data_IF_019039226828
#
_entry.id   IF_019039226828
#
_cell.length_a   1.000
_cell.length_b   1.000
_cell.length_c   1.000
_cell.angle_alpha   90.00
_cell.angle_beta   90.00
_cell.angle_gamma   90.00
#
_symmetry.space_group_name_H-M   'P 1'
#
loop_
_entity.id
_entity.type
_entity.pdbx_description
1 polymer ?
#
# COMPACT_ATOMS: atom_id res chain seq x y z
N UNK A 1 -8.08 -52.87 26.69
CA UNK A 1 -9.52 -53.37 26.10
C UNK A 1 -9.57 -52.04 24.84
N UNK A 2 -9.62 -53.28 23.41
CA UNK A 2 -9.41 -52.22 22.41
C UNK A 2 -11.30 -51.67 22.20
N UNK A 3 -11.18 -50.68 20.91
CA UNK A 3 -12.01 -49.33 20.89
C UNK A 3 -13.42 -50.13 19.78
N UNK A 4 -14.55 -49.19 20.07
CA UNK A 4 -15.22 -49.53 19.30
C UNK A 4 -16.20 -47.93 18.94
N UNK A 5 -15.74 -47.31 17.53
CA UNK A 5 -16.03 -47.16 16.44
C UNK A 5 -16.95 -46.16 16.43
N UNK A 6 -17.18 -45.03 15.43
CA UNK A 6 -18.03 -44.34 14.55
C UNK A 6 -19.21 -44.76 14.37
N UNK A 7 -20.33 -43.98 14.13
CA UNK A 7 -21.32 -44.00 13.10
C UNK A 7 -22.02 -42.10 12.89
N UNK A 8 -21.68 -41.91 11.44
CA UNK A 8 -22.64 -40.75 10.87
C UNK A 8 -23.96 -41.72 10.52
N UNK A 9 -25.00 -40.38 10.59
CA UNK A 9 -25.72 -40.06 9.46
C UNK A 9 -26.33 -38.55 9.28
N UNK A 10 -26.45 -37.72 8.46
CA UNK A 10 -26.21 -37.56 7.36
C UNK A 10 -27.57 -37.00 6.61
N UNK A 11 -27.35 -35.62 6.04
CA UNK A 11 -28.01 -34.42 5.38
C UNK A 11 -29.30 -34.80 4.87
N UNK A 12 -30.10 -34.08 4.52
CA UNK A 12 -31.00 -33.84 3.23
C UNK A 12 -30.95 -32.19 2.58
N UNK A 13 -30.83 -32.46 1.56
CA UNK A 13 -30.73 -31.89 0.96
C UNK A 13 -31.95 -30.88 0.20
N UNK A 14 -32.43 -30.17 0.10
CA UNK A 14 -33.72 -29.32 -0.96
C UNK A 14 -35.21 -30.27 -0.93
N UNK A 15 -36.13 -29.48 -1.23
CA UNK A 15 -37.59 -29.71 -1.40
C UNK A 15 -38.19 -28.59 -0.55
N UNK A 16 -38.91 -28.15 -2.10
CA UNK A 16 -40.00 -26.99 -2.20
C UNK A 16 -41.65 -27.95 -1.75
N UNK A 17 -42.37 -26.42 -0.87
CA UNK A 17 -43.83 -26.82 -1.18
C UNK A 17 -44.20 -25.55 -0.24
N UNK A 18 -44.80 -25.09 -1.03
CA UNK A 18 -46.23 -24.10 -0.59
C UNK A 18 -47.30 -24.69 0.24
N UNK A 19 -48.05 -24.19 1.13
CA UNK A 19 -49.35 -23.80 1.38
C UNK A 19 -49.86 -23.48 2.67
N UNK A 20 -50.70 -22.50 2.44
CA UNK A 20 -51.63 -21.68 2.95
C UNK A 20 -51.93 -21.91 4.79
N UNK A 21 -52.15 -20.87 5.06
CA UNK A 21 -53.68 -20.08 6.03
C UNK A 21 -53.19 -18.65 5.68
N UNK A 22 -54.28 -18.12 5.35
CA UNK A 22 -56.06 -17.71 5.78
C UNK A 22 -56.02 -16.93 6.63
N UNK A 23 -55.74 -15.64 6.96
CA UNK A 23 -56.29 -14.60 8.02
C UNK A 23 -56.43 -13.13 7.62
N UNK A 24 -57.53 -12.83 7.17
CA UNK A 24 -57.99 -11.63 6.60
C UNK A 24 -57.74 -10.62 8.36
N UNK A 25 -57.58 -9.52 7.82
CA UNK A 25 -57.78 -8.46 6.99
C UNK A 25 -58.33 -6.48 6.95
N UNK A 26 -57.33 -5.76 6.57
CA UNK A 26 -58.16 -4.27 6.39
C UNK A 26 -57.20 -3.41 6.07
N UNK A 27 -57.50 -3.07 4.55
CA UNK A 27 -56.86 -2.41 3.63
C UNK A 27 -57.14 -1.01 4.07
N UNK A 28 -56.67 0.01 4.26
CA UNK A 28 -56.18 1.15 4.10
C UNK A 28 -55.86 2.19 3.37
N UNK A 29 -56.47 2.62 1.66
CA UNK A 29 -55.95 2.94 1.00
C UNK A 29 -55.54 4.39 1.16
N UNK A 30 -54.25 4.62 0.48
CA UNK A 30 -54.28 6.22 -0.12
C UNK A 30 -53.35 6.21 -1.59
N UNK A 31 -53.81 6.14 -2.53
CA UNK A 31 -53.75 6.49 -3.56
C UNK A 31 -52.74 6.96 -4.05
N UNK A 32 -51.67 6.82 -4.87
CA UNK A 32 -50.81 7.65 -5.56
C UNK A 32 -50.91 7.60 -6.82
N UNK A 33 -51.14 8.88 -7.46
CA UNK A 33 -51.01 9.01 -8.79
C UNK A 33 -49.82 8.57 -10.06
N UNK A 34 -50.70 8.46 -10.71
CA UNK A 34 -49.30 7.71 -11.84
C UNK A 34 -48.58 9.12 -12.30
N UNK A 35 -47.09 9.03 -12.66
CA UNK A 35 -46.20 9.99 -13.44
C UNK A 35 -46.77 10.16 -15.12
N UNK A 36 -46.79 11.30 -15.02
CA UNK A 36 -47.29 12.36 -16.38
C UNK A 36 -45.77 11.91 -17.63
N UNK A 37 -46.30 12.29 -18.38
CA UNK A 37 -45.59 12.04 -19.61
C UNK A 37 -44.53 13.08 -19.85
N UNK A 38 -43.22 12.50 -20.18
CA UNK A 38 -41.67 13.83 -20.51
C UNK A 38 -42.16 14.74 -21.17
N UNK A 39 -41.51 15.98 -20.44
CA UNK A 39 -41.95 17.21 -21.18
C UNK A 39 -40.30 17.34 -21.95
N UNK A 40 -40.52 17.76 -23.41
CA UNK A 40 -40.08 18.29 -24.45
C UNK A 40 -38.11 18.10 -24.87
N UNK A 41 -38.43 17.46 -25.72
CA UNK A 41 -36.58 17.57 -26.65
C UNK A 41 -36.63 19.00 -27.09
N UNK A 42 -35.76 19.13 -26.95
CA UNK A 42 -34.77 20.51 -27.51
C UNK A 42 -34.46 19.93 -29.09
N UNK A 43 -34.43 20.63 -30.35
CA UNK A 43 -34.12 20.20 -31.45
C UNK A 43 -32.91 19.77 -31.61
N UNK A 44 -32.45 18.74 -32.65
CA UNK A 44 -30.91 18.45 -33.20
C UNK A 44 -30.43 19.47 -33.88
N UNK A 45 -28.86 20.01 -33.42
CA UNK A 45 -28.02 20.30 -34.03
C UNK A 45 -27.38 19.78 -35.41
N UNK A 46 -27.51 19.30 -36.56
CA UNK A 46 -26.88 18.74 -37.25
C UNK A 46 -25.43 19.00 -37.52
N UNK A 47 -24.96 17.46 -37.54
CA UNK A 47 -23.33 17.52 -37.38
C UNK A 47 -22.91 17.02 -38.57
N UNK A 48 -21.71 17.34 -39.10
CA UNK A 48 -21.23 17.60 -40.58
C UNK A 48 -20.65 15.60 -40.54
N UNK A 49 -20.42 15.54 -42.15
CA UNK A 49 -20.40 14.06 -42.14
C UNK A 49 -18.93 13.75 -41.85
N UNK A 50 -18.39 12.34 -41.08
CA UNK A 50 -16.94 11.88 -40.59
C UNK A 50 -16.31 11.76 -41.83
N UNK A 51 -15.19 11.73 -42.10
CA UNK A 51 -14.47 11.34 -43.26
C UNK A 51 -13.46 10.35 -42.62
N UNK A 52 -13.81 9.20 -43.21
CA UNK A 52 -13.36 7.59 -42.83
C UNK A 52 -11.37 8.03 -43.52
N UNK A 53 -10.11 7.81 -42.31
CA UNK A 53 -9.07 8.05 -42.43
C UNK A 53 -8.23 7.15 -43.51
N UNK A 54 -8.20 6.94 -44.38
CA UNK A 54 -7.78 6.47 -45.37
C UNK A 54 -6.09 5.61 -44.71
N UNK A 55 -5.63 6.16 -43.94
CA UNK A 55 -4.62 6.12 -43.18
C UNK A 55 -4.48 4.79 -42.56
N UNK A 56 -5.19 3.96 -42.20
CA UNK A 56 -5.74 2.83 -41.27
C UNK A 56 -5.17 1.63 -42.73
N UNK A 57 -5.85 1.79 -43.48
CA UNK A 57 -5.65 0.40 -44.72
C UNK A 57 -4.09 0.30 -45.07
N UNK A 58 -3.31 1.92 -45.25
CA UNK A 58 -1.79 1.97 -45.70
C UNK A 58 -0.94 1.11 -44.40
N UNK A 59 -1.54 1.67 -43.14
CA UNK A 59 -0.46 1.02 -42.36
C UNK A 59 -0.85 -0.94 -41.90
N UNK A 60 -2.04 -1.34 -42.32
CA UNK A 60 -2.01 -2.46 -41.98
C UNK A 60 -1.18 -3.34 -43.41
N UNK A 61 -1.19 -2.48 -44.90
CA UNK A 61 -0.54 -3.22 -46.01
C UNK A 61 0.77 -2.77 -45.60
N UNK A 62 0.94 -2.42 -44.87
CA UNK A 62 3.30 -2.00 -44.70
C UNK A 62 3.44 -3.18 -43.54
N UNK A 63 2.26 -3.86 -42.44
CA UNK A 63 2.61 -4.06 -41.61
C UNK A 63 2.76 -5.59 -42.21
N UNK A 64 1.47 -5.88 -42.81
CA UNK A 64 1.54 -7.76 -43.68
C UNK A 64 3.18 -7.48 -44.83
N UNK A 65 3.41 -6.70 -45.69
CA UNK A 65 4.50 -6.42 -46.03
C UNK A 65 5.89 -6.74 -45.25
N UNK A 66 6.05 -6.33 -44.30
CA UNK A 66 7.31 -6.56 -43.20
C UNK A 66 7.17 -7.62 -42.25
N UNK A 67 6.44 -8.54 -42.39
CA UNK A 67 6.15 -9.67 -41.88
C UNK A 67 6.39 -10.60 -42.98
N UNK A 68 6.10 -10.77 -44.20
CA UNK A 68 6.72 -11.36 -45.32
C UNK A 68 8.16 -11.09 -45.49
N UNK A 69 8.54 -9.95 -45.58
CA UNK A 69 9.83 -10.06 -45.45
C UNK A 69 11.03 -10.35 -44.47
N UNK A 70 10.28 -10.30 -43.21
CA UNK A 70 10.81 -11.11 -42.19
C UNK A 70 10.71 -12.95 -42.07
N UNK A 71 9.22 -13.28 -43.08
CA UNK A 71 9.76 -14.57 -43.08
C UNK A 71 10.64 -15.32 -44.28
N UNK A 72 11.00 -14.18 -44.89
CA UNK A 72 11.23 -14.67 -46.01
C UNK A 72 12.89 -14.93 -45.75
N UNK A 73 13.72 -14.17 -44.85
CA UNK A 73 14.53 -14.01 -44.08
C UNK A 73 14.75 -15.17 -42.80
N UNK A 74 14.00 -15.22 -42.53
CA UNK A 74 14.52 -16.73 -41.77
C UNK A 74 14.15 -17.86 -42.75
N UNK A 75 13.81 -17.94 -44.07
CA UNK A 75 13.62 -19.25 -45.14
C UNK A 75 15.59 -19.85 -45.56
N UNK A 76 16.33 -18.41 -45.26
CA UNK A 76 17.57 -18.82 -46.08
C UNK A 76 18.73 -19.10 -44.61
N UNK A 77 18.15 -19.65 -43.49
CA UNK A 77 19.25 -20.08 -42.60
C UNK A 77 19.13 -21.41 -42.28
N UNK A 78 19.86 -21.92 -43.35
CA UNK A 78 20.62 -23.34 -43.22
C UNK A 78 21.77 -23.61 -44.12
N UNK A 79 22.76 -23.81 -43.01
CA UNK A 79 24.24 -23.97 -43.65
C UNK A 79 24.89 -23.36 -44.59
N UNK A 80 26.18 -22.57 -44.08
CA UNK A 80 27.76 -22.81 -44.42
C UNK A 80 28.49 -21.72 -43.52
N UNK A 81 29.99 -21.45 -42.95
CA UNK A 81 30.76 -20.96 -42.50
C UNK A 81 31.42 -20.24 -43.43
N UNK A 82 31.78 -19.03 -43.46
CA UNK A 82 32.93 -18.17 -43.91
C UNK A 82 32.82 -16.81 -43.45
N UNK A 83 34.16 -16.20 -42.84
CA UNK A 83 34.39 -15.03 -42.25
C UNK A 83 34.84 -14.19 -43.11
N UNK A 84 34.59 -12.73 -43.11
CA UNK A 84 35.93 -11.23 -43.37
C UNK A 84 34.54 -10.28 -44.20
N UNK A 85 34.48 -9.21 -43.75
CA UNK A 85 34.98 -8.61 -44.32
C UNK A 85 34.30 -6.72 -43.69
N UNK A 86 35.03 -5.85 -43.09
CA UNK A 86 34.79 -4.72 -42.80
C UNK A 86 34.60 -4.39 -44.22
N UNK A 87 33.60 -2.73 -44.63
CA UNK A 87 33.69 -2.01 -45.13
C UNK A 87 32.16 -1.79 -46.09
N UNK A 88 31.58 -0.61 -45.55
CA UNK A 88 30.67 0.37 -46.07
C UNK A 88 30.08 0.91 -45.31
N UNK A 89 30.46 1.99 -44.85
CA UNK A 89 29.95 3.26 -44.13
C UNK A 89 30.56 4.34 -45.07
N UNK A 90 29.27 4.62 -45.42
CA UNK A 90 29.50 6.15 -46.53
C UNK A 90 28.38 6.27 -47.88
N UNK A 91 28.14 7.16 -47.85
CA UNK A 91 27.00 7.79 -48.76
C UNK A 91 25.21 7.91 -48.29
N UNK A 92 24.86 8.68 -47.58
CA UNK A 92 23.69 9.30 -47.67
C UNK A 92 23.41 10.68 -46.60
N UNK A 93 24.37 11.04 -46.34
CA UNK A 93 23.61 11.74 -45.18
C UNK A 93 23.88 13.67 -45.86
N UNK A 94 23.22 14.15 -46.92
CA UNK A 94 22.78 15.77 -46.27
C UNK A 94 21.49 16.00 -47.54
N UNK A 95 20.22 16.02 -46.51
CA UNK A 95 19.56 17.19 -46.70
C UNK A 95 18.36 17.18 -46.15
N UNK A 96 17.95 18.50 -44.96
CA UNK A 96 16.76 18.19 -44.18
C UNK A 96 16.32 17.19 -43.01
N UNK A 97 16.75 17.48 -41.72
CA UNK A 97 16.68 18.26 -40.73
C UNK A 97 15.27 17.72 -40.19
N UNK A 98 15.18 17.20 -39.15
CA UNK A 98 13.95 17.26 -37.94
C UNK A 98 13.66 16.13 -37.52
N UNK A 99 14.39 15.96 -35.92
CA UNK A 99 13.75 15.65 -34.46
C UNK A 99 12.82 14.25 -34.40
N UNK A 100 13.28 12.90 -33.90
CA UNK A 100 12.65 12.34 -33.18
C UNK A 100 13.27 10.79 -32.84
N UNK A 101 14.06 10.39 -31.90
CA UNK A 101 13.98 9.53 -30.51
C UNK A 101 13.43 8.07 -31.48
N UNK A 102 14.39 7.27 -31.59
CA UNK A 102 14.57 5.81 -32.09
C UNK A 102 14.76 5.44 -30.37
N UNK A 103 14.15 4.71 -29.20
CA UNK A 103 13.95 3.80 -28.42
C UNK A 103 13.53 2.67 -28.34
N UNK A 104 14.62 2.07 -28.97
CA UNK A 104 14.54 0.12 -28.96
C UNK A 104 14.27 -0.36 -27.89
N UNK A 105 13.55 -1.05 -27.51
CA UNK A 105 13.31 -1.89 -26.12
C UNK A 105 14.23 -2.64 -26.18
N UNK A 106 15.30 -2.68 -25.47
CA UNK A 106 16.50 -3.49 -24.98
C UNK A 106 15.68 -3.94 -23.70
N UNK A 107 15.72 -5.20 -23.66
CA UNK A 107 15.36 -5.78 -22.02
C UNK A 107 16.52 -5.30 -21.53
N UNK A 108 16.20 -4.80 -20.33
CA UNK A 108 17.16 -4.42 -19.19
C UNK A 108 17.58 -6.08 -18.61
N UNK A 109 19.08 -5.97 -18.72
CA UNK A 109 19.76 -7.21 -18.13
C UNK A 109 19.78 -6.71 -16.84
N UNK A 110 19.23 -7.39 -15.90
CA UNK A 110 19.59 -7.15 -14.61
C UNK A 110 20.93 -7.26 -13.87
N UNK A 111 21.77 -5.71 -13.56
CA UNK A 111 23.38 -6.02 -13.12
C UNK A 111 23.11 -6.52 -11.74
N UNK A 112 23.31 -7.81 -11.35
CA UNK A 112 23.80 -7.94 -10.16
C UNK A 112 24.99 -7.81 -9.80
N UNK A 113 25.35 -6.06 -9.10
CA UNK A 113 27.07 -6.16 -9.27
C UNK A 113 27.34 -6.46 -7.44
N UNK A 114 27.95 -7.75 -7.88
CA UNK A 114 28.25 -8.15 -6.69
C UNK A 114 29.65 -7.28 -6.06
N UNK A 115 29.78 -6.71 -5.40
CA UNK A 115 30.35 -5.82 -4.67
C UNK A 115 31.22 -6.96 -4.69
N UNK A 116 32.76 -5.80 -5.21
CA UNK A 116 34.17 -7.31 -5.05
C UNK A 116 34.59 -7.29 -3.54
N UNK A 117 34.54 -8.58 -3.58
CA UNK A 117 35.55 -9.09 -2.30
C UNK A 117 37.01 -8.83 -2.49
N UNK A 118 37.26 -7.68 -1.91
CA UNK A 118 38.72 -7.55 -1.41
C UNK A 118 38.81 -6.86 -0.17
N UNK A 119 39.25 -7.92 1.21
CA UNK A 119 39.19 -7.62 2.33
C UNK A 119 39.06 -8.51 3.15
N UNK A 120 39.62 -9.28 4.07
CA UNK A 120 39.72 -10.33 4.44
C UNK A 120 38.77 -9.94 5.70
N UNK A 121 37.53 -10.65 6.34
CA UNK A 121 36.52 -10.35 7.22
C UNK A 121 35.64 -10.97 7.16
N UNK A 122 34.74 -12.17 7.42
CA UNK A 122 33.49 -12.45 7.54
C UNK A 122 32.07 -12.20 6.45
N UNK A 123 32.42 -11.25 4.88
CA UNK A 123 31.25 -10.04 4.37
C UNK A 123 30.69 -11.24 3.16
N UNK A 124 30.58 -12.38 3.34
CA UNK A 124 29.82 -13.32 2.70
C UNK A 124 28.37 -13.79 3.10
N UNK A 125 27.87 -13.06 3.46
CA UNK A 125 26.44 -13.56 4.39
C UNK A 125 25.02 -12.44 3.51
N UNK A 126 26.00 -11.08 3.37
CA UNK A 126 24.50 -10.63 2.43
C UNK A 126 24.79 -10.09 1.00
N UNK A 127 23.63 -10.36 -0.13
CA UNK A 127 23.80 -9.57 -1.43
C UNK A 127 22.45 -8.60 -1.58
N UNK A 128 23.32 -7.54 -2.43
CA UNK A 128 22.43 -6.73 -3.08
C UNK A 128 22.15 -6.43 -4.32
N UNK A 129 20.87 -6.14 -4.70
CA UNK A 129 20.84 -6.11 -5.85
C UNK A 129 19.95 -4.64 -5.84
N UNK A 130 20.20 -3.82 -6.94
CA UNK A 130 19.41 -2.28 -7.71
C UNK A 130 19.43 -3.15 -9.09
N UNK A 131 17.99 -2.41 -8.94
CA UNK A 131 17.05 -2.53 -10.34
C UNK A 131 16.35 -1.74 -10.80
N UNK A 132 16.20 -1.06 -11.80
CA UNK A 132 15.32 -0.34 -12.76
C UNK A 132 14.08 -0.75 -12.29
N UNK A 133 12.95 -0.40 -12.02
CA UNK A 133 11.58 -1.38 -12.38
C UNK A 133 10.66 -0.33 -12.95
N UNK A 134 9.76 -1.34 -14.05
CA UNK A 134 8.73 -0.37 -14.66
C UNK A 134 7.85 0.34 -13.88
N UNK A 135 7.27 1.29 -14.80
CA UNK A 135 6.74 2.82 -13.91
C UNK A 135 7.57 3.65 -12.69
N UNK A 136 9.05 3.46 -13.65
CA UNK A 136 9.82 4.99 -13.33
C UNK A 136 9.98 4.92 -11.62
N UNK A 137 10.39 3.38 -10.81
CA UNK A 137 10.74 2.97 -9.79
C UNK A 137 12.16 3.05 -9.78
N UNK A 138 12.81 3.11 -8.72
CA UNK A 138 14.53 2.48 -8.68
C UNK A 138 14.57 1.53 -7.29
N UNK A 139 14.36 0.45 -7.24
CA UNK A 139 14.65 -0.57 -6.13
C UNK A 139 15.57 -0.75 -5.88
N UNK A 140 15.92 -1.17 -4.59
CA UNK A 140 17.15 -1.67 -4.09
C UNK A 140 17.46 -2.30 -2.97
N UNK A 141 17.48 -4.18 -3.44
CA UNK A 141 16.70 -4.70 -2.48
C UNK A 141 18.74 -5.16 -1.73
N UNK A 142 18.30 -5.40 -0.03
CA UNK A 142 19.08 -6.23 0.35
C UNK A 142 18.52 -7.72 0.89
N UNK A 143 19.17 -8.86 0.35
CA UNK A 143 18.68 -10.36 1.06
C UNK A 143 20.28 -10.80 1.70
N UNK A 144 20.14 -11.67 2.38
CA UNK A 144 20.98 -12.79 3.02
C UNK A 144 21.55 -13.51 1.05
N UNK A 145 22.67 -13.47 1.20
CA UNK A 145 23.39 -14.45 -0.32
C UNK A 145 22.80 -15.66 0.15
N UNK A 146 22.49 -16.22 -1.50
CA UNK A 146 22.44 -17.55 -1.52
C UNK A 146 23.29 -18.52 -0.94
N UNK A 147 23.51 -19.32 -0.21
CA UNK A 147 24.50 -20.59 0.35
C UNK A 147 23.36 -21.82 0.03
N UNK A 148 24.10 -22.36 -0.39
CA UNK A 148 24.03 -23.54 -0.98
C UNK A 148 23.69 -24.52 0.27
N UNK A 149 22.17 -25.11 0.39
CA UNK A 149 21.97 -26.12 0.91
C UNK A 149 21.00 -25.66 3.01
N UNK A 150 21.59 -23.76 3.43
CA UNK A 150 20.35 -23.54 4.13
C UNK A 150 19.40 -22.39 3.60
N UNK A 151 18.22 -23.10 3.86
CA UNK A 151 17.20 -22.11 3.73
C UNK A 151 17.12 -20.25 3.96
N UNK A 152 16.99 -19.73 3.46
CA UNK A 152 17.69 -18.54 3.04
C UNK A 152 17.04 -17.63 4.32
N UNK A 153 15.93 -18.05 4.95
CA UNK A 153 14.85 -17.74 5.42
C UNK A 153 14.58 -18.14 7.19
N UNK A 154 15.78 -19.19 7.67
CA UNK A 154 15.78 -19.57 9.27
C UNK A 154 16.69 -18.95 9.52
N UNK A 155 15.53 -18.35 10.76
CA UNK A 155 16.73 -18.50 12.35
C UNK A 155 17.37 -19.05 12.19
N UNK A 156 18.44 -18.09 12.94
CA UNK A 156 19.47 -18.71 14.00
C UNK A 156 19.22 -20.17 14.92
N UNK A 157 19.55 -21.29 14.88
CA UNK A 157 19.10 -22.66 15.87
C UNK A 157 18.88 -21.51 16.94
N UNK A 158 17.94 -22.37 17.67
CA UNK A 158 17.25 -21.98 19.29
C UNK A 158 16.99 -20.64 19.50
N UNK A 159 16.90 -19.53 18.41
CA UNK A 159 16.18 -18.12 18.02
C UNK A 159 14.73 -18.54 18.71
N UNK A 160 14.48 -17.44 19.96
CA UNK A 160 13.17 -17.21 20.06
C UNK A 160 11.94 -17.01 19.39
N UNK A 161 11.06 -17.67 19.25
CA UNK A 161 10.04 -17.32 18.73
C UNK A 161 10.25 -17.59 17.23
N UNK A 162 10.96 -18.51 16.50
CA UNK A 162 11.50 -18.95 15.16
C UNK A 162 10.47 -19.44 14.19
N UNK A 163 9.25 -19.47 15.36
CA UNK A 163 8.06 -20.71 14.34
C UNK A 163 7.13 -19.39 14.29
N UNK A 164 7.18 -17.74 14.54
CA UNK A 164 6.42 -17.03 14.13
C UNK A 164 6.18 -16.89 12.51
N UNK A 165 4.96 -16.39 12.38
CA UNK A 165 5.02 -15.65 11.33
C UNK A 165 5.77 -14.55 10.45
N UNK A 166 5.87 -14.55 9.04
CA UNK A 166 7.08 -13.67 8.63
C UNK A 166 6.23 -12.07 8.61
N UNK A 167 6.93 -11.11 8.31
CA UNK A 167 6.24 -9.97 8.62
C UNK A 167 7.45 -8.86 7.90
N UNK A 168 6.67 -8.35 7.21
CA UNK A 168 6.87 -6.89 6.42
C UNK A 168 6.58 -6.01 6.77
N UNK A 169 7.51 -5.25 7.38
CA UNK A 169 7.22 -3.82 8.20
C UNK A 169 7.66 -2.60 7.00
N UNK A 170 6.50 -1.98 6.55
CA UNK A 170 6.75 -1.25 5.42
C UNK A 170 6.65 0.12 5.60
N UNK A 171 6.48 1.15 5.21
CA UNK A 171 7.06 2.74 5.30
C UNK A 171 6.92 3.35 4.20
N UNK A 172 6.53 4.50 3.61
CA UNK A 172 6.24 5.52 2.96
C UNK A 172 7.04 6.61 3.39
N UNK A 173 7.85 7.28 2.82
CA UNK A 173 8.53 8.81 3.41
C UNK A 173 8.47 9.41 2.26
N UNK A 174 8.93 10.56 2.44
CA UNK A 174 9.01 11.73 0.97
C UNK A 174 10.37 11.54 1.44
N UNK A 175 11.08 12.20 2.26
CA UNK A 175 12.50 12.71 2.95
C UNK A 175 12.87 12.22 4.30
N UNK A 176 14.34 12.69 4.48
CA UNK A 176 14.45 12.11 5.77
C UNK A 176 13.29 13.22 6.67
N UNK A 177 12.70 14.41 6.62
CA UNK A 177 12.46 15.19 7.51
C UNK A 177 10.51 14.59 7.86
N UNK A 178 10.31 13.68 6.75
CA UNK A 178 9.20 12.82 7.15
C UNK A 178 9.23 11.81 8.40
N UNK A 179 10.34 11.31 8.81
CA UNK A 179 10.42 10.65 10.03
C UNK A 179 10.18 11.30 11.62
N UNK A 180 9.76 12.64 10.85
CA UNK A 180 9.24 13.50 12.38
C UNK A 180 10.45 14.42 13.03
N UNK A 181 9.83 14.76 14.31
CA UNK A 181 10.55 15.34 15.23
C UNK A 181 10.86 14.26 16.27
N UNK A 182 11.66 14.68 17.38
CA UNK A 182 11.99 13.86 18.91
C UNK A 182 12.40 14.87 19.90
N UNK A 183 12.10 14.64 21.01
CA UNK A 183 12.58 15.70 22.35
C UNK A 183 14.27 15.43 22.78
N UNK A 184 14.36 16.29 21.89
CA UNK A 184 16.26 16.57 22.30
C UNK A 184 16.80 15.95 23.97
N UNK A 185 15.61 16.68 24.74
CA UNK A 185 16.18 17.11 26.06
C UNK A 185 14.22 16.73 26.86
N UNK A 186 14.56 16.40 27.88
CA UNK A 186 13.46 15.91 28.82
C UNK A 186 13.02 17.67 29.74
N UNK A 187 14.01 18.10 29.74
CA UNK A 187 13.82 19.16 30.72
C UNK A 187 13.01 20.11 30.51
N UNK A 188 12.59 20.42 28.99
CA UNK A 188 12.33 21.52 28.32
C UNK A 188 11.32 21.93 27.08
N UNK A 189 10.13 21.78 26.90
CA UNK A 189 9.61 21.85 25.90
C UNK A 189 10.05 22.26 24.65
N UNK A 190 10.88 23.20 24.24
CA UNK A 190 11.72 24.13 23.65
C UNK A 190 12.61 23.82 22.15
N UNK A 191 12.68 22.47 22.80
CA UNK A 191 14.36 21.71 21.63
C UNK A 191 13.71 20.60 20.95
N UNK A 192 13.07 20.42 20.48
CA UNK A 192 12.72 19.41 19.43
C UNK A 192 13.50 19.38 18.51
N UNK A 193 14.08 18.52 18.44
CA UNK A 193 15.48 17.97 17.18
C UNK A 193 15.11 16.96 16.08
N UNK A 194 15.54 16.83 14.98
CA UNK A 194 15.13 15.83 14.03
C UNK A 194 15.51 14.82 14.44
N UNK A 195 14.19 13.57 14.62
CA UNK A 195 14.28 12.62 14.61
C UNK A 195 15.40 11.47 13.25
N UNK A 196 14.76 11.67 12.37
CA UNK A 196 15.36 11.59 11.04
C UNK A 196 15.01 9.50 11.13
N UNK A 197 15.67 9.17 9.67
CA UNK A 197 15.51 7.66 9.96
C UNK A 197 15.64 6.92 10.79
N UNK A 198 17.29 7.23 11.26
CA UNK A 198 17.53 6.71 12.56
C UNK A 198 17.10 6.27 13.57
N UNK A 199 16.25 7.32 14.00
CA UNK A 199 15.24 7.38 14.90
C UNK A 199 13.71 6.78 14.74
N UNK A 200 13.36 6.33 13.60
CA UNK A 200 12.29 5.91 13.09
C UNK A 200 12.94 4.03 13.01
N UNK A 201 14.05 3.91 12.52
CA UNK A 201 14.71 2.50 12.49
C UNK A 201 14.81 1.84 13.81
N UNK A 202 15.30 2.71 14.77
CA UNK A 202 15.60 2.40 16.38
C UNK A 202 14.31 2.46 17.22
N UNK A 203 13.08 2.61 16.80
CA UNK A 203 12.01 2.88 17.45
C UNK A 203 11.44 1.59 16.78
N UNK A 204 11.53 1.23 15.42
CA UNK A 204 11.01 -0.65 15.15
C UNK A 204 11.93 -1.48 15.63
N UNK A 205 13.23 -1.17 15.92
CA UNK A 205 14.36 -2.35 16.56
C UNK A 205 13.83 -2.28 17.80
N UNK A 206 12.85 -1.72 18.44
CA UNK A 206 12.24 -2.32 20.00
C UNK A 206 11.38 -3.27 20.07
N UNK A 207 10.59 -3.34 19.01
CA UNK A 207 9.90 -4.54 18.62
C UNK A 207 10.05 -5.95 19.18
N UNK A 208 9.13 -6.60 20.32
CA UNK A 208 9.24 -8.20 20.54
C UNK A 208 9.33 -8.56 19.47
N UNK A 209 9.47 -8.97 18.18
CA UNK A 209 9.66 -10.15 17.30
C UNK A 209 11.24 -10.57 17.11
N UNK A 210 11.19 -11.82 16.32
CA UNK A 210 12.16 -12.20 16.15
C UNK A 210 13.03 -11.84 15.14
N UNK A 211 14.16 -10.60 14.95
CA UNK A 211 14.49 -10.12 13.66
C UNK A 211 14.75 -11.13 12.53
N UNK A 212 14.89 -12.29 12.74
CA UNK A 212 15.00 -12.98 11.28
C UNK A 212 13.78 -13.55 10.70
N UNK A 213 12.46 -12.94 11.34
CA UNK A 213 11.48 -12.94 10.66
C UNK A 213 10.99 -12.04 10.46
N UNK A 214 11.66 -10.99 10.41
CA UNK A 214 11.36 -9.65 9.45
C UNK A 214 12.15 -8.56 8.95
N UNK A 215 11.18 -8.46 7.61
CA UNK A 215 11.73 -8.10 6.66
C UNK A 215 11.69 -6.16 6.34
N UNK A 216 12.38 -5.72 6.23
CA UNK A 216 11.74 -4.03 5.69
C UNK A 216 11.71 -3.60 4.56
N UNK A 217 10.63 -2.97 4.40
CA UNK A 217 10.02 -2.10 3.21
C UNK A 217 10.11 -0.64 3.50
N UNK A 218 10.73 -0.12 2.20
CA UNK A 218 10.85 1.36 2.77
C UNK A 218 11.19 2.31 1.26
N UNK A 219 9.50 3.32 1.26
CA UNK A 219 9.21 3.97 -0.23
C UNK A 219 9.42 5.18 0.30
N UNK A 220 10.49 5.56 -0.81
CA UNK A 220 10.97 7.15 -0.54
C UNK A 220 10.56 7.67 -1.84
N UNK A 221 10.56 9.31 -1.83
CA UNK A 221 10.04 10.05 -3.28
C UNK A 221 11.15 11.27 -3.29
N UNK A 222 11.98 11.41 -2.41
CA UNK A 222 13.34 12.39 -2.76
C UNK A 222 14.44 11.53 -3.51
N UNK A 223 14.68 12.19 -4.54
CA UNK A 223 15.68 11.24 -5.33
C UNK A 223 17.10 11.37 -4.59
N UNK A 224 17.71 12.66 -3.99
CA UNK A 224 18.57 13.16 -3.20
C UNK A 224 18.76 12.52 -2.08
N UNK A 225 17.63 12.37 -0.88
CA UNK A 225 17.38 10.66 -0.28
C UNK A 225 17.67 9.24 -0.67
N UNK A 226 17.11 9.31 -1.54
CA UNK A 226 17.29 7.74 -1.56
C UNK A 226 18.80 6.95 -1.46
N UNK A 227 19.68 7.45 -1.54
CA UNK A 227 21.17 6.83 -1.52
C UNK A 227 21.79 6.93 0.21
N UNK A 228 21.15 8.02 0.94
CA UNK A 228 21.05 7.96 2.43
C UNK A 228 20.01 6.71 2.73
N UNK A 229 18.77 6.57 2.03
CA UNK A 229 17.78 5.72 2.99
C UNK A 229 17.69 4.21 2.71
N UNK A 230 18.90 4.24 1.25
CA UNK A 230 19.36 2.59 1.02
C UNK A 230 20.58 2.43 2.34
N UNK A 231 21.45 3.17 2.73
CA UNK A 231 22.73 3.06 3.42
C UNK A 231 21.86 2.37 5.39
N UNK A 232 20.87 3.42 5.44
CA UNK A 232 20.37 3.50 6.70
C UNK A 232 19.66 2.28 6.98
N UNK A 233 18.74 1.73 6.00
CA UNK A 233 18.00 0.73 5.86
C UNK A 233 19.45 -0.70 6.23
N UNK A 234 20.21 -0.42 5.01
CA UNK A 234 21.04 -1.90 5.31
C UNK A 234 21.17 -2.00 5.91
N UNK A 235 22.41 -0.63 6.95
CA UNK A 235 22.87 -0.57 8.13
C UNK A 235 22.12 -1.35 9.05
N UNK A 236 20.23 -1.17 9.40
CA UNK A 236 19.80 -1.85 10.21
C UNK A 236 19.08 -2.75 9.84
N UNK A 237 18.99 -3.97 8.60
CA UNK A 237 19.09 -5.04 8.65
C UNK A 237 19.77 -6.04 8.96
N UNK A 238 21.04 -5.11 8.47
CA UNK A 238 22.88 -6.08 8.91
C UNK A 238 22.63 -6.21 9.96
N UNK A 239 22.71 -5.17 11.30
CA UNK A 239 23.08 -5.16 12.30
C UNK A 239 22.22 -5.96 13.57
N UNK A 240 20.73 -5.96 13.02
CA UNK A 240 19.46 -6.45 13.81
C UNK A 240 19.55 -7.85 13.64
N UNK A 241 20.07 -8.26 11.98
CA UNK A 241 19.66 -9.68 11.58
C UNK A 241 18.32 -9.97 10.85
N UNK A 242 17.95 -9.18 10.04
CA UNK A 242 16.59 -9.23 9.50
C UNK A 242 16.68 -9.97 8.63
N UNK A 243 15.52 -10.50 7.85
CA UNK A 243 15.55 -10.99 6.68
C UNK A 243 16.21 -10.53 5.41
N UNK A 244 15.61 -9.52 5.26
CA UNK A 244 16.21 -8.12 4.39
C UNK A 244 15.48 -7.09 4.64
N UNK A 245 15.91 -6.49 3.44
CA UNK A 245 15.20 -4.71 3.13
C UNK A 245 15.18 -4.89 1.97
N UNK A 246 14.09 -4.06 1.21
CA UNK A 246 14.01 -3.49 0.06
C UNK A 246 13.59 -1.77 0.19
N UNK A 247 14.27 -1.10 -0.50
CA UNK A 247 14.20 0.30 -0.35
C UNK A 247 13.61 0.99 -1.91
N UNK A 248 12.53 1.58 -2.21
CA UNK A 248 11.97 2.18 -3.33
C UNK A 248 12.24 3.39 -3.17
N UNK A 249 12.79 4.22 -4.26
CA UNK A 249 12.70 5.50 -5.03
C UNK A 249 11.49 5.35 -6.14
N UNK A 250 10.64 6.26 -5.54
CA UNK A 250 9.13 6.68 -6.62
C UNK A 250 8.39 8.00 -6.14
N UNK A 251 9.31 8.67 -7.57
CA UNK A 251 9.18 9.95 -7.68
C UNK A 251 7.34 10.36 -7.29
N UNK A 252 6.82 11.81 -7.01
CA UNK A 252 5.55 12.13 -6.33
C UNK A 252 4.86 12.46 -8.18
N UNK A 253 3.62 12.06 -7.97
CA UNK A 253 3.36 12.70 -9.33
C UNK A 253 2.93 14.19 -9.21
N UNK A 254 3.02 15.13 -10.09
CA UNK A 254 3.15 16.35 -10.19
C UNK A 254 1.30 17.11 -9.40
N UNK A 255 1.43 18.39 -8.96
CA UNK A 255 -0.12 18.89 -7.93
C UNK A 255 0.20 18.05 -6.84
N UNK A 256 0.82 17.23 -6.39
CA UNK A 256 0.33 16.88 -4.74
C UNK A 256 0.96 17.49 -3.68
N UNK A 257 2.43 18.32 -4.41
CA UNK A 257 3.12 19.31 -2.94
C UNK A 257 2.18 20.71 -3.63
N UNK A 258 1.09 21.22 -3.96
CA UNK A 258 0.61 22.86 -3.73
C UNK A 258 0.02 22.73 -2.05
N UNK A 259 1.57 23.12 -1.44
CA UNK A 259 1.15 23.71 0.01
C UNK A 259 0.05 24.84 0.16
N UNK A 260 -0.47 25.90 -0.62
CA UNK A 260 -1.13 26.33 -0.47
C UNK A 260 -2.86 26.37 -0.46
N UNK A 261 -3.09 24.85 -0.73
CA UNK A 261 -4.21 24.46 -1.05
C UNK A 261 -5.11 23.37 0.62
N UNK A 262 -4.14 23.42 1.27
CA UNK A 262 -4.50 22.54 2.22
C UNK A 262 -5.46 22.10 3.04
N UNK A 263 -6.49 23.21 3.40
CA UNK A 263 -7.99 23.49 3.17
C UNK A 263 -9.26 22.96 2.83
N UNK A 264 -9.03 22.48 1.91
CA UNK A 264 -10.21 21.98 0.76
C UNK A 264 -9.98 20.37 0.98
N UNK A 265 -11.34 20.19 0.53
CA UNK A 265 -11.27 18.75 0.63
C UNK A 265 -10.99 17.76 -0.36
N UNK A 266 -10.90 18.54 -1.58
CA UNK A 266 -10.10 18.39 -2.80
C UNK A 266 -8.75 17.99 -2.70
N UNK A 267 -7.69 18.99 -1.93
CA UNK A 267 -6.82 18.67 -1.93
C UNK A 267 -6.34 17.44 -0.59
N UNK A 268 -7.11 17.11 0.40
CA UNK A 268 -7.42 16.19 0.90
C UNK A 268 -7.22 14.51 0.38
N UNK A 269 -8.48 15.11 -0.93
CA UNK A 269 -8.73 14.12 -1.19
C UNK A 269 -7.39 13.54 -2.69
N UNK A 270 -6.81 14.71 -2.98
CA UNK A 270 -5.67 14.08 -4.29
C UNK A 270 -4.70 14.02 -3.49
N UNK A 271 -4.32 14.12 -2.05
CA UNK A 271 -2.91 13.48 -1.10
C UNK A 271 -3.37 12.34 -0.72
N UNK A 272 -4.56 11.69 -0.49
CA UNK A 272 -4.40 10.27 0.17
C UNK A 272 -4.48 10.05 -0.66
N UNK A 273 -5.25 9.90 -2.34
CA UNK A 273 -5.06 9.23 -3.45
C UNK A 273 -3.77 8.87 -3.83
N UNK A 274 -2.97 9.73 -3.97
CA UNK A 274 -1.26 10.00 -3.96
C UNK A 274 -0.56 8.98 -2.81
N UNK A 275 -0.63 9.25 -1.81
CA UNK A 275 -0.39 8.07 -0.81
C UNK A 275 -0.86 6.82 -1.23
N UNK A 276 -1.87 7.07 -1.03
CA UNK A 276 -2.76 5.15 -1.65
C UNK A 276 -1.81 4.38 -3.01
N UNK A 277 -1.43 5.39 -3.62
CA UNK A 277 -0.49 4.72 -4.61
C UNK A 277 1.13 4.61 -4.30
N UNK A 278 1.32 5.17 -3.30
CA UNK A 278 2.85 5.16 -2.99
C UNK A 278 2.61 3.89 -2.13
N UNK A 279 1.91 4.08 -1.24
CA UNK A 279 1.76 2.18 -0.58
C UNK A 279 1.41 1.59 -1.32
N UNK A 280 0.62 1.20 -2.31
CA UNK A 280 0.86 -0.59 -3.46
C UNK A 280 1.30 0.07 -4.23
N UNK A 281 2.80 0.85 -4.38
CA UNK A 281 3.36 0.66 -4.82
C UNK A 281 5.00 -0.01 -4.34
N UNK A 282 4.78 0.50 -2.92
CA UNK A 282 6.02 0.47 -1.65
C UNK A 282 5.74 -1.18 -1.48
N UNK A 283 4.42 -1.51 -1.65
CA UNK A 283 3.80 -3.58 -1.29
C UNK A 283 4.13 -3.98 -2.58
N UNK A 284 3.94 -3.52 -3.93
CA UNK A 284 4.49 -4.53 -5.10
C UNK A 284 5.65 -4.74 -5.29
N UNK A 285 6.61 -3.77 -4.99
CA UNK A 285 8.24 -4.02 -4.62
C UNK A 285 8.60 -4.65 -4.01
N UNK A 286 8.21 -4.34 -2.42
CA UNK A 286 8.77 -5.02 -1.14
C UNK A 286 8.18 -6.44 -0.70
N UNK A 287 7.13 -6.62 -0.75
CA UNK A 287 6.27 -7.39 -0.24
C UNK A 287 6.84 -8.61 -1.41
N UNK A 288 7.35 -9.88 -0.49
CA UNK A 288 7.76 -11.17 -1.02
C UNK A 288 6.64 -12.44 -0.40
N UNK A 289 7.61 -13.54 0.25
CA UNK A 289 7.18 -14.59 0.64
C UNK A 289 6.30 -14.62 2.30
N UNK A 290 6.43 -12.98 2.86
CA UNK A 290 5.86 -12.56 4.09
C UNK A 290 4.48 -12.98 4.29
N UNK A 291 4.25 -13.24 5.76
CA UNK A 291 2.71 -14.01 5.97
C UNK A 291 2.10 -12.60 6.22
N UNK A 292 2.41 -11.47 6.91
CA UNK A 292 1.73 -10.32 7.21
C UNK A 292 2.39 -8.68 7.13
N UNK A 293 1.51 -7.87 6.58
CA UNK A 293 2.21 -6.58 6.14
C UNK A 293 2.47 -5.82 7.67
N UNK A 294 2.95 -5.05 8.21
CA UNK A 294 2.88 -4.26 9.43
C UNK A 294 2.89 -2.89 9.03
N UNK A 295 2.26 -2.29 8.19
CA UNK A 295 2.02 -0.57 8.08
C UNK A 295 2.61 0.13 9.20
N UNK A 296 3.62 1.38 8.95
CA UNK A 296 4.03 2.04 10.24
C UNK A 296 3.84 3.44 9.13
N UNK A 297 3.41 4.15 9.45
CA UNK A 297 3.97 5.67 9.40
C UNK A 297 5.05 6.02 9.52
N UNK A 298 5.53 7.00 8.72
CA UNK A 298 6.97 7.82 9.03
C UNK A 298 7.22 8.58 10.20
N UNK A 299 5.72 9.12 11.11
CA UNK A 299 5.71 10.27 11.58
C UNK A 299 5.24 9.66 13.03
N UNK A 300 5.15 8.14 12.81
CA UNK A 300 5.31 7.34 14.58
C UNK A 300 6.35 7.40 14.84
N UNK A 301 6.25 8.01 16.23
CA UNK A 301 7.70 8.13 16.75
C UNK A 301 7.57 7.25 18.32
N UNK A 302 6.90 6.81 18.28
CA UNK A 302 6.68 5.64 19.69
C UNK A 302 5.17 4.65 19.36
N UNK A 303 6.14 3.84 20.02
CA UNK A 303 4.86 2.25 20.13
C UNK A 303 5.01 1.31 20.98
N UNK A 304 4.34 0.92 21.85
CA UNK A 304 5.06 -0.57 22.90
C UNK A 304 5.62 -1.55 22.56
N UNK A 305 6.87 -1.73 22.71
CA UNK A 305 7.70 -2.70 22.16
C UNK A 305 6.78 -3.75 21.82
N UNK A 306 5.57 -4.79 22.60
CA UNK A 306 5.08 -5.72 22.27
C UNK A 306 3.52 -5.59 21.34
N UNK A 307 3.97 -4.53 20.68
CA UNK A 307 2.75 -3.75 19.59
C UNK A 307 2.67 -4.83 18.43
N UNK A 308 3.78 -4.87 17.49
CA UNK A 308 3.95 -5.93 16.82
C UNK A 308 3.90 -7.34 17.05
N UNK A 309 4.26 -8.05 18.04
CA UNK A 309 3.68 -9.63 18.59
C UNK A 309 2.43 -9.73 19.12
N UNK A 310 2.01 -8.50 19.73
CA UNK A 310 0.18 -8.50 19.93
C UNK A 310 -0.28 -8.69 18.89
N UNK A 311 -0.20 -7.88 17.88
CA UNK A 311 -1.09 -7.88 16.51
C UNK A 311 -0.77 -8.55 15.68
N UNK A 312 0.49 -9.79 15.37
CA UNK A 312 0.30 -10.77 14.75
C UNK A 312 -0.14 -12.17 15.74
N UNK A 313 -0.28 -12.00 16.93
CA UNK A 313 -1.02 -13.29 18.05
C UNK A 313 -2.37 -12.64 17.93
N UNK A 314 -2.89 -12.00 17.40
CA UNK A 314 -3.91 -11.76 17.88
C UNK A 314 -4.99 -12.81 16.38
N UNK A 315 -4.25 -13.01 15.15
CA UNK A 315 -4.76 -13.78 14.49
C UNK A 315 -5.52 -13.23 13.46
N UNK A 316 -6.13 -12.06 14.05
CA UNK A 316 -7.15 -10.79 13.05
C UNK A 316 -6.66 -10.80 11.64
N UNK A 317 -7.55 -10.43 10.48
CA UNK A 317 -6.92 -10.19 9.05
C UNK A 317 -6.18 -8.98 8.86
N UNK A 318 -6.88 -8.01 9.65
CA UNK A 318 -6.62 -6.49 9.37
C UNK A 318 -6.89 -5.93 10.56
N UNK A 319 -5.77 -5.01 11.40
CA UNK A 319 -5.96 -4.72 12.83
C UNK A 319 -4.67 -3.92 12.88
N UNK A 320 -5.24 -2.00 13.29
CA UNK A 320 -5.26 -1.17 13.35
C UNK A 320 -4.73 -0.60 14.85
N UNK A 321 -3.92 -0.01 15.31
CA UNK A 321 -3.91 0.60 16.45
C UNK A 321 -4.74 1.58 17.19
N UNK A 322 -4.73 2.25 18.14
CA UNK A 322 -5.11 3.82 18.70
C UNK A 322 -3.86 4.13 18.43
N UNK A 323 -3.62 6.16 17.71
CA UNK A 323 -2.70 6.84 17.74
C UNK A 323 -3.14 7.90 18.21
N UNK A 324 -2.58 8.41 19.33
CA UNK A 324 -2.79 9.33 19.90
C UNK A 324 -1.10 10.84 19.67
N UNK A 325 -1.88 12.07 19.53
CA UNK A 325 -1.27 13.04 19.62
C UNK A 325 -0.68 13.70 20.85
N UNK A 326 -0.60 14.91 20.92
CA UNK A 326 -0.56 15.87 21.75
C UNK A 326 -2.08 15.58 22.92
N UNK A 327 -1.22 15.88 24.09
CA UNK A 327 -2.24 15.97 25.06
C UNK A 327 -2.84 14.08 24.72
N UNK A 328 -2.62 13.34 24.67
CA UNK A 328 -3.60 11.98 24.52
C UNK A 328 -5.05 12.09 23.24
N UNK A 329 -5.06 13.03 22.78
CA UNK A 329 -5.63 13.35 21.97
C UNK A 329 -5.96 12.33 20.80
N UNK A 330 -6.86 11.92 20.50
CA UNK A 330 -6.83 10.97 19.35
C UNK A 330 -6.77 12.28 17.68
N UNK A 331 -5.53 10.91 17.25
CA UNK A 331 -4.80 11.74 15.82
C UNK A 331 -5.38 10.65 14.84
N UNK A 332 -5.49 9.71 14.54
CA UNK A 332 -5.78 9.16 13.82
C UNK A 332 -7.29 8.50 13.63
N UNK A 333 -8.22 9.47 12.75
CA UNK A 333 -9.81 9.19 12.70
C UNK A 333 -10.12 8.63 11.24
N UNK A 334 -9.44 7.74 10.40
CA UNK A 334 -9.84 6.61 9.81
C UNK A 334 -9.73 5.35 10.37
N UNK A 335 -9.64 5.23 11.82
CA UNK A 335 -10.06 3.87 12.59
C UNK A 335 -11.87 3.99 13.20
N UNK A 336 -13.13 3.57 12.80
CA UNK A 336 -13.82 3.76 13.11
C UNK A 336 -14.88 2.78 13.19
N UNK A 337 -15.83 2.48 13.82
CA UNK A 337 -16.91 1.81 13.53
C UNK A 337 -18.28 2.36 13.04
N UNK A 338 -19.38 2.27 12.27
CA UNK A 338 -20.26 3.34 11.48
C UNK A 338 -20.45 4.26 12.21
N UNK A 339 -20.87 5.52 11.32
CA UNK A 339 -21.41 5.14 10.05
C UNK A 339 -20.24 6.60 9.71
N UNK A 340 -19.66 6.75 8.71
CA UNK A 340 -18.56 7.45 7.61
C UNK A 340 -19.35 7.99 6.52
N UNK A 341 -19.79 7.52 5.80
CA UNK A 341 -21.60 8.13 5.95
C UNK A 341 -22.59 7.46 4.83
N UNK A 342 -23.06 6.78 4.92
CA UNK A 342 -24.24 5.71 4.36
C UNK A 342 -25.27 6.57 3.76
N UNK A 343 -24.93 8.08 3.48
CA UNK A 343 -25.88 8.75 3.13
C UNK A 343 -27.11 9.59 4.47
N UNK A 344 -27.49 8.45 5.25
CA UNK A 344 -28.85 8.54 6.08
C UNK A 344 -29.18 7.89 7.19
N UNK A 345 -28.11 6.98 7.83
CA UNK A 345 -28.33 6.27 8.89
C UNK A 345 -28.44 7.11 10.05
N UNK A 346 -29.61 6.99 11.19
CA UNK A 346 -29.46 7.12 12.68
C UNK A 346 -28.08 6.51 13.34
N UNK A 347 -27.17 7.47 13.93
CA UNK A 347 -26.31 7.34 14.65
C UNK A 347 -24.77 8.11 14.82
N UNK A 348 -24.44 8.32 15.24
CA UNK A 348 -22.63 9.18 15.49
C UNK A 348 -21.60 7.79 14.81
N UNK A 349 -20.90 8.48 14.59
CA UNK A 349 -19.85 7.56 14.33
C UNK A 349 -18.68 7.37 15.59
N UNK A 350 -18.61 5.89 16.04
CA UNK A 350 -17.18 5.88 16.40
C UNK A 350 -16.02 5.85 16.33
N UNK A 351 -15.13 6.50 16.94
CA UNK A 351 -13.64 6.40 16.75
C UNK A 351 -12.80 5.70 18.06
N UNK A 352 -12.19 5.07 16.98
CA UNK A 352 -10.88 4.24 17.92
C UNK A 352 -11.16 4.79 19.61
N UNK A 353 -10.41 5.98 19.61
CA UNK A 353 -10.80 6.02 21.18
C UNK A 353 -12.12 5.43 22.11
N UNK A 354 -13.14 5.86 21.46
CA UNK A 354 -14.71 5.67 22.14
C UNK A 354 -14.27 4.00 22.33
N UNK A 355 -13.55 3.55 22.22
CA UNK A 355 -13.21 1.78 22.70
C UNK A 355 -11.84 1.82 23.41
N UNK A 356 -10.84 2.52 23.21
CA UNK A 356 -9.57 2.82 23.80
C UNK A 356 -9.69 2.42 25.69
N UNK A 357 -8.68 1.47 25.57
CA UNK A 357 -8.71 0.49 27.08
C UNK A 357 -10.17 -0.04 27.92
N UNK A 358 -11.02 -0.07 26.69
CA UNK A 358 -12.21 -1.08 27.26
C UNK A 358 -11.97 -2.33 27.51
N UNK A 359 -13.10 -2.86 27.78
CA UNK A 359 -12.83 -4.42 28.04
C UNK A 359 -12.78 -5.11 27.26
N UNK A 360 -12.44 -5.10 26.08
CA UNK A 360 -12.35 -6.54 25.21
C UNK A 360 -10.95 -5.76 24.07
N UNK A 361 -10.03 -6.39 24.30
CA UNK A 361 -8.38 -6.08 23.79
C UNK A 361 -8.54 -5.60 21.94
N UNK A 362 -9.72 -6.44 21.43
CA UNK A 362 -10.11 -6.30 19.79
C UNK A 362 -11.17 -6.32 20.00
N UNK A 363 -11.32 -4.98 18.91
CA UNK A 363 -13.23 -4.60 18.54
C UNK A 363 -12.86 -4.36 17.47
N UNK A 364 -14.35 -4.87 16.72
CA UNK A 364 -14.43 -4.86 14.94
C UNK A 364 -14.46 -3.98 14.33
N UNK A 365 -14.25 -3.70 13.20
CA UNK A 365 -14.28 -1.66 12.77
C UNK A 365 -14.93 -1.92 11.56
N UNK A 366 -15.03 -0.58 10.93
CA UNK A 366 -15.89 -0.94 9.75
C UNK A 366 -14.57 -0.17 8.94
N UNK A 367 -13.53 -0.09 9.34
CA UNK A 367 -12.51 1.34 8.45
C UNK A 367 -11.06 1.34 9.59
N UNK A 368 -10.04 1.18 9.01
CA UNK A 368 -8.79 1.30 9.85
C UNK A 368 -8.05 2.28 9.75
N UNK A 369 -7.29 2.64 10.47
CA UNK A 369 -6.26 3.99 10.13
C UNK A 369 -5.11 3.57 9.65
N UNK A 370 -4.42 4.46 8.49
CA UNK A 370 -3.33 4.28 7.96
C UNK A 370 -1.82 3.93 8.68
N UNK A 371 -1.87 4.94 10.14
CA UNK A 371 -0.85 4.94 10.98
C UNK A 371 -0.04 3.57 11.76
N UNK A 372 -0.71 2.96 12.30
CA UNK A 372 0.14 1.74 12.64
C UNK A 372 -0.84 0.39 12.67
N UNK A 373 -0.76 -0.94 11.32
CA UNK A 373 -1.71 -1.59 10.68
C UNK A 373 -1.27 -2.65 10.54
N UNK A 374 -1.29 -3.73 11.11
CA UNK A 374 -1.52 -5.25 10.36
C UNK A 374 -2.35 -5.71 9.90
N UNK A 375 -1.88 -5.99 8.14
CA UNK A 375 -2.81 -6.43 7.79
C UNK A 375 -1.89 -8.28 7.35
N UNK A 376 -3.13 -9.20 7.21
CA UNK A 376 -2.44 -10.69 6.60
C UNK A 376 -2.15 -10.54 5.36
N UNK A 377 -1.04 -10.99 4.96
CA UNK A 377 -0.45 -10.52 3.82
C UNK A 377 -1.26 -11.17 2.42
N UNK A 378 -2.49 -12.25 2.24
CA UNK A 378 -2.75 -12.55 1.66
C UNK A 378 -4.12 -11.95 1.49
N UNK A 379 -4.88 -11.17 2.28
CA UNK A 379 -5.70 -10.09 2.07
C UNK A 379 -5.09 -8.63 1.10
N UNK A 380 -4.12 -8.66 1.04
CA UNK A 380 -3.11 -7.80 -0.49
C UNK A 380 -2.83 -8.58 -1.41
N UNK A 381 -2.78 -10.12 -1.51
CA UNK A 381 -2.60 -10.74 -2.54
C UNK A 381 -3.64 -11.23 -3.04
N UNK A 382 -4.98 -10.95 -3.06
CA UNK A 382 -6.33 -11.48 -2.76
C UNK A 382 -7.20 -10.07 -3.67
N UNK A 383 -5.77 -8.85 -3.53
CA UNK A 383 -6.37 -7.75 -4.62
C UNK A 383 -6.89 -6.32 -3.69
N UNK A 384 -6.90 -6.60 -2.06
CA UNK A 384 -7.37 -5.73 -1.54
C UNK A 384 -6.37 -4.64 -1.11
N UNK A 385 -6.38 -3.42 -1.64
CA UNK A 385 -5.20 -2.29 -2.14
C UNK A 385 -5.46 -1.06 -1.48
N UNK A 386 -4.79 -0.28 -0.81
CA UNK A 386 -4.93 1.28 -0.98
C UNK A 386 -5.84 1.64 -1.76
N UNK A 387 -6.95 2.00 -1.37
CA UNK A 387 -8.05 3.05 -2.76
C UNK A 387 -7.28 4.31 -3.36
N UNK A 388 -6.89 4.52 -4.63
CA UNK A 388 -6.29 5.51 -4.83
C UNK A 388 -7.75 6.72 -5.05
N UNK A 389 -8.40 6.14 -5.25
CA UNK A 389 -9.87 7.52 -5.16
C UNK A 389 -10.99 6.96 -4.24
N UNK A 390 -12.34 7.24 -4.05
CA UNK A 390 -13.57 6.95 -3.09
C UNK A 390 -13.95 5.92 -4.16
N UNK A 391 -14.04 5.20 -3.50
CA UNK A 391 -14.78 3.68 -4.14
C UNK A 391 -15.84 3.00 -3.62
N UNK A 392 -16.70 4.18 -2.42
CA UNK A 392 -17.46 3.85 -1.97
C UNK A 392 -18.72 4.68 -2.77
N UNK A 393 -19.80 4.32 -3.57
CA UNK A 393 -20.89 4.99 -4.10
C UNK A 393 -20.15 5.54 -5.59
N UNK A 394 -19.02 5.06 -6.13
CA UNK A 394 -18.82 5.63 -7.08
C UNK A 394 -19.12 4.90 -8.45
N UNK A 395 -19.73 5.56 -9.50
CA UNK A 395 -20.25 5.18 -10.58
C UNK A 395 -18.74 5.12 -11.60
N UNK A 396 -18.84 4.61 -12.86
CA UNK A 396 -18.51 4.46 -13.69
C UNK A 396 -17.59 5.59 -14.14
N UNK A 397 -16.77 6.12 -14.37
CA UNK A 397 -15.75 7.34 -14.59
C UNK A 397 -15.78 8.24 -13.80
N UNK A 398 -16.21 8.26 -12.37
CA UNK A 398 -16.24 9.16 -11.48
C UNK A 398 -15.87 8.70 -10.39
N UNK A 399 -15.45 9.51 -9.12
CA UNK A 399 -15.07 8.51 -8.23
C UNK A 399 -16.47 9.12 -7.20
N UNK A 400 -16.64 8.23 -5.94
CA UNK A 400 -17.67 8.07 -5.20
C UNK A 400 -17.72 9.72 -4.07
N UNK A 401 -18.09 8.63 -3.04
CA UNK A 401 -17.99 10.19 -2.43
C UNK A 401 -17.68 9.40 -0.77
N UNK A 402 -16.56 8.57 -0.72
CA UNK A 402 -16.00 7.76 0.44
C UNK A 402 -15.11 6.47 0.55
N UNK A 403 -14.46 6.18 1.41
CA UNK A 403 -13.60 4.67 1.41
C UNK A 403 -12.43 4.86 0.32
N UNK A 404 -11.28 6.04 0.78
CA UNK A 404 -9.93 6.47 0.10
C UNK A 404 -9.35 5.63 0.91
N UNK A 405 -8.11 5.00 0.38
CA UNK A 405 -7.09 4.80 1.11
C UNK A 405 -7.24 3.40 1.97
N UNK A 406 -6.56 3.79 2.77
CA UNK A 406 -6.88 3.13 4.41
C UNK A 406 -8.14 2.27 4.38
N UNK A 407 -9.25 3.08 4.15
CA UNK A 407 -10.58 3.19 4.22
C UNK A 407 -11.21 2.03 3.67
N UNK A 408 -10.90 2.40 2.23
CA UNK A 408 -10.69 1.46 0.95
C UNK A 408 -10.63 0.12 0.88
N UNK A 409 -9.40 0.09 1.86
CA UNK A 409 -8.96 -1.22 1.97
C UNK A 409 -10.07 -2.10 2.80
N UNK A 410 -10.13 -1.59 4.21
CA UNK A 410 -11.58 -2.20 5.04
C UNK A 410 -12.65 -2.87 3.80
N UNK A 411 -13.27 -1.62 3.28
CA UNK A 411 -14.54 -1.69 2.09
C UNK A 411 -14.25 -2.61 1.34
N UNK A 412 -12.98 -3.02 0.22
CA UNK A 412 -12.49 -4.14 -0.46
C UNK A 412 -12.57 -5.71 0.37
N UNK A 413 -11.67 -5.55 1.43
CA UNK A 413 -11.51 -7.03 1.83
C UNK A 413 -12.90 -7.68 2.67
N UNK A 414 -13.85 -6.86 2.48
CA UNK A 414 -14.77 -7.42 3.71
C UNK A 414 -15.82 -8.37 2.38
N UNK A 415 -15.42 -7.91 0.96
CA UNK A 415 -15.73 -9.06 -0.35
C UNK A 415 -15.01 -10.19 -0.40
N UNK A 416 -13.80 -9.96 0.32
CA UNK A 416 -13.19 -11.10 0.33
C UNK A 416 -13.05 -12.04 1.68
N UNK A 417 -14.34 -12.25 2.34
CA UNK A 417 -14.59 -12.31 3.40
C UNK A 417 -13.60 -12.00 4.71
N UNK A 418 -12.92 -11.01 4.71
CA UNK A 418 -11.78 -10.45 5.41
C UNK A 418 -12.57 -9.55 6.43
N UNK A 419 -12.23 -9.66 8.15
CA UNK A 419 -12.32 -8.62 9.06
C UNK A 419 -11.36 -7.39 9.59
N UNK A 420 -11.71 -6.27 9.53
CA UNK A 420 -10.88 -5.37 10.20
C UNK A 420 -11.20 -5.00 11.89
N UNK A 421 -10.26 -4.61 12.68
CA UNK A 421 -10.32 -4.64 14.03
C UNK A 421 -9.20 -3.65 14.46
N UNK A 422 -9.31 -2.80 15.68
CA UNK A 422 -8.94 -2.15 16.28
C UNK A 422 -8.02 -3.36 17.76
N UNK A 423 -6.84 -2.72 17.55
CA UNK A 423 -6.13 -3.27 18.94
C UNK A 423 -6.37 -1.97 20.18
N UNK A 424 -7.52 -2.25 20.92
CA UNK A 424 -7.77 -1.29 22.03
C UNK A 424 -7.13 -1.15 23.20
N UNK A 425 -6.24 -2.04 23.23
CA UNK A 425 -5.18 -1.71 24.64
C UNK A 425 -3.70 -1.30 23.92
N UNK A 426 -3.80 -1.06 22.81
CA UNK A 426 -2.26 -0.36 21.95
C UNK A 426 -2.48 0.84 21.54
N UNK A 427 -1.67 1.71 22.20
CA UNK A 427 -1.93 3.04 22.03
C UNK A 427 -0.36 3.26 21.31
N UNK A 428 -0.45 3.99 20.27
CA UNK A 428 0.89 4.61 19.65
C UNK A 428 0.97 6.08 19.52
N UNK A 429 2.13 6.57 19.15
CA UNK A 429 2.19 7.79 19.28
C UNK A 429 2.76 8.52 18.11
N UNK A 430 1.88 9.55 17.53
CA UNK A 430 2.68 10.35 16.10
C UNK A 430 3.30 11.74 16.54
N UNK A 431 4.38 11.75 15.82
CA UNK A 431 4.74 13.08 16.14
C UNK A 431 4.32 14.44 16.94
N UNK A 432 3.03 14.63 16.19
CA UNK A 432 1.99 15.91 17.29
C UNK A 432 2.02 15.69 18.79
N UNK A 433 2.39 14.52 18.96
CA UNK A 433 2.68 13.96 20.70
C UNK A 433 3.36 15.32 21.54
N UNK A 434 4.24 15.31 20.60
CA UNK A 434 6.05 16.08 20.92
C UNK A 434 5.28 17.94 20.77
N UNK A 435 4.49 17.84 19.71
CA UNK A 435 4.33 19.61 19.76
C UNK A 435 3.19 19.96 20.08
N UNK A 436 3.37 20.96 21.08
CA UNK A 436 1.90 21.87 21.21
C UNK A 436 1.50 22.55 20.47
N UNK A 437 0.16 22.35 19.89
CA UNK A 437 -0.42 23.25 18.74
C UNK A 437 -0.28 24.58 19.10
N UNK A 438 -0.14 25.40 18.45
CA UNK A 438 0.13 26.99 18.25
C UNK A 438 -1.50 26.88 18.75
N UNK A 439 -2.00 28.32 19.40
CA UNK A 439 -3.12 28.65 20.20
C UNK A 439 -3.50 28.71 21.68
N UNK A 440 -3.32 27.29 22.14
CA UNK A 440 -3.40 27.12 23.13
C UNK A 440 -2.73 27.52 24.23
N UNK A 441 -2.84 28.78 24.78
CA UNK A 441 -2.49 29.87 26.03
C UNK A 441 -3.99 29.61 26.88
N UNK A 442 -4.47 28.23 27.17
CA UNK A 442 -5.29 28.21 27.88
C UNK A 442 -5.87 26.53 28.10
N UNK A 443 -5.19 25.57 28.80
CA UNK A 443 -6.34 24.60 29.05
C UNK A 443 -7.57 24.69 28.94
N UNK A 444 -8.01 23.96 27.61
CA UNK A 444 -9.67 23.95 28.08
C UNK A 444 -9.35 23.15 29.07
N UNK A 445 -10.51 23.26 30.29
CA UNK A 445 -10.59 22.32 31.65
C UNK A 445 -11.57 21.27 30.56
N UNK A 446 -11.86 20.02 31.51
CA UNK A 446 -12.45 18.82 30.76
C UNK A 446 -13.38 19.18 31.31
N UNK A 447 -14.42 19.48 30.24
CA UNK A 447 -15.81 19.86 29.84
C UNK A 447 -16.21 20.56 28.25
N UNK A 448 -15.29 21.10 27.69
CA UNK A 448 -15.85 22.18 26.49
C UNK A 448 -15.39 21.21 25.34
N UNK A 449 -15.57 20.51 24.48
CA UNK A 449 -15.72 19.61 22.85
C UNK A 449 -15.93 21.06 22.24
N UNK A 450 -14.89 21.25 21.66
CA UNK A 450 -15.15 22.53 20.32
C UNK A 450 -15.98 21.54 19.09
N UNK A 451 -17.78 22.72 19.41
CA UNK A 451 -18.08 22.68 18.40
C UNK A 451 -17.66 22.65 16.67
N UNK A 452 -17.51 21.66 15.78
CA UNK A 452 -18.00 21.82 14.52
C UNK A 452 -16.63 20.83 13.55
#
# INVERSE_FOLDING_TARGET
>A
MRPAKADVPGLPLFGDAAAASHGRGKAIGAGLPPPGPPRGAAPHAKRPPRALPALSIALHLLSLALIAALALQLRDGDGRRGGGLAGAAGLLASSFGGSGIAGGATAHQVVVAADGASGGGSSGEWCSAEARASGGAVVHRLSRCWAPGRPLDACPRGARGAARPRVLIATVALNNQSFGLIRANESTLANLGPRGIDGFLNMLGQQEYPACRLSLGLLVSSEAFFPSAVEAASRFARSRGLAGATVVFKALDAGVDDQAERHSAAAQRRRRGALARLRNAALAHALGLEDHVFWVDSDITSMPSHTLAALVDSGKDIVTTVTNGWNNILYERNAWQLPRRPSQARGETRFADAFAGGPEPFVPLDSVGGCTTLVAADVHREGALFAPNYVIGAPWGADGFDGIESEGLCHTARFLGRSCWLAAHITTYHQSFWIKPEGENGAPSPGELPSR
#
